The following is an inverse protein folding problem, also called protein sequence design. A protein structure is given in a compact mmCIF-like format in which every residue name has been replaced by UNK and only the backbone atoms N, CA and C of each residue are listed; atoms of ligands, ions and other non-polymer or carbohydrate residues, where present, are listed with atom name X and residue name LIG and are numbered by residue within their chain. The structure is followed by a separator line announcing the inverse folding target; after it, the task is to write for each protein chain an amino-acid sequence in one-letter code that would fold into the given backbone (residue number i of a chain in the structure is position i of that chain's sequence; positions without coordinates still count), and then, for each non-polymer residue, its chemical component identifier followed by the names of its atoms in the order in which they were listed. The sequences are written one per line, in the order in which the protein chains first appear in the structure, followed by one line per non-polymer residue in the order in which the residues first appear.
data_IF_843716941363
#
_entry.id   IF_843716941363
#
_cell.length_a   1.000
_cell.length_b   1.000
_cell.length_c   1.000
_cell.angle_alpha   90.00
_cell.angle_beta   90.00
_cell.angle_gamma   90.00
#
_symmetry.space_group_name_H-M   'P 1'
#
loop_
_entity.id
_entity.type
_entity.pdbx_description
1 polymer ?
#
# COMPACT_ATOMS: atom_id res chain seq x y z
N UNK A 1 -2.52 2.76 6.93
CA UNK A 1 -3.74 3.25 7.66
C UNK A 1 -3.47 3.19 8.88
N UNK A 2 -2.50 1.85 9.74
CA UNK A 2 -2.44 1.45 10.93
C UNK A 2 -0.86 2.32 10.93
N UNK A 3 -0.56 2.24 9.68
CA UNK A 3 1.03 2.38 9.65
C UNK A 3 1.16 4.14 9.64
N UNK A 4 -0.01 5.09 9.44
CA UNK A 4 -0.12 6.41 9.47
C UNK A 4 -0.49 7.02 10.00
N UNK A 5 -1.08 6.13 11.49
CA UNK A 5 -1.60 6.62 12.85
C UNK A 5 0.04 6.47 13.40
N UNK A 6 0.63 5.57 13.16
CA UNK A 6 2.14 5.64 13.77
C UNK A 6 2.92 6.68 13.47
N UNK A 7 3.13 7.56 12.24
CA UNK A 7 3.41 8.38 11.67
C UNK A 7 3.23 9.50 12.21
N UNK A 8 1.86 10.05 12.97
CA UNK A 8 1.55 10.90 13.13
C UNK A 8 0.93 10.94 14.68
N UNK A 9 1.33 9.69 15.64
CA UNK A 9 1.12 9.49 16.50
C UNK A 9 1.67 10.19 17.97
N UNK A 10 2.35 11.36 17.77
CA UNK A 10 3.14 12.43 18.48
C UNK A 10 2.09 13.61 18.09
N UNK A 11 1.76 13.41 17.31
CA UNK A 11 0.92 15.32 16.93
C UNK A 11 -0.17 15.57 17.11
N UNK A 12 -0.84 13.96 17.25
CA UNK A 12 -2.18 13.30 17.56
C UNK A 12 -2.30 13.77 19.27
N UNK A 13 -1.43 13.21 19.74
CA UNK A 13 -1.58 12.89 21.73
C UNK A 13 -1.24 14.78 21.80
N UNK A 14 -0.19 15.78 21.39
CA UNK A 14 -0.04 16.71 20.97
C UNK A 14 -0.99 17.77 21.35
N UNK A 15 -2.34 17.59 19.92
CA UNK A 15 -3.02 17.80 19.79
C UNK A 15 -3.96 17.50 20.89
N UNK A 16 -5.02 16.51 21.23
CA UNK A 16 -5.28 16.38 22.61
C UNK A 16 -5.06 16.55 23.64
N UNK A 17 -3.60 16.75 24.28
CA UNK A 17 -3.03 17.57 25.37
C UNK A 17 -3.18 18.72 25.30
N UNK A 18 -3.28 18.98 24.58
CA UNK A 18 -3.29 20.67 24.83
C UNK A 18 -5.13 20.95 25.32
N UNK A 19 -6.26 20.24 24.45
CA UNK A 19 -7.49 20.45 24.61
C UNK A 19 -7.96 20.17 25.87
N UNK A 20 -7.76 18.84 26.41
CA UNK A 20 -7.95 17.91 27.06
C UNK A 20 -7.27 18.72 28.67
N UNK A 21 -6.32 20.15 28.39
CA UNK A 21 -5.85 20.76 29.66
C UNK A 21 -5.30 19.62 30.64
N UNK A 22 -4.71 18.05 30.02
CA UNK A 22 -4.33 17.33 31.16
C UNK A 22 -3.16 17.66 31.63
N UNK A 23 -2.80 18.54 32.73
CA UNK A 23 -1.39 18.65 33.62
C UNK A 23 -0.55 17.63 33.83
N UNK A 24 -0.46 16.61 33.30
CA UNK A 24 0.17 15.18 33.78
C UNK A 24 1.33 15.26 31.98
N UNK A 25 2.13 15.18 31.76
CA UNK A 25 3.08 14.73 31.05
C UNK A 25 2.71 13.38 30.17
N UNK A 26 1.54 13.54 29.50
CA UNK A 26 1.14 12.09 28.62
C UNK A 26 2.03 11.95 27.37
N UNK A 27 3.10 12.62 26.99
CA UNK A 27 4.20 12.36 26.50
C UNK A 27 4.86 10.80 26.34
N UNK A 28 4.31 9.92 28.21
CA UNK A 28 5.20 8.97 27.78
C UNK A 28 3.89 7.84 27.31
N UNK A 29 2.77 8.13 27.14
CA UNK A 29 1.62 7.33 26.48
C UNK A 29 2.17 7.04 25.29
N UNK A 30 2.58 7.64 24.08
CA UNK A 30 3.42 7.78 22.96
C UNK A 30 3.92 6.27 22.80
N UNK A 31 5.39 6.08 23.34
CA UNK A 31 5.85 4.81 23.38
C UNK A 31 4.67 3.46 23.77
N UNK A 32 3.75 3.25 24.46
CA UNK A 32 2.57 2.06 24.62
C UNK A 32 1.82 1.98 23.69
N UNK A 33 1.48 2.83 23.36
CA UNK A 33 0.43 2.97 22.22
C UNK A 33 0.84 2.84 20.81
N UNK A 34 2.36 3.01 20.67
CA UNK A 34 3.42 2.06 19.50
C UNK A 34 3.23 0.98 19.33
N UNK A 35 3.68 0.51 20.63
CA UNK A 35 3.57 -0.33 20.97
C UNK A 35 2.55 -1.52 20.87
N UNK A 36 1.26 -1.15 21.01
CA UNK A 36 0.00 -1.70 20.77
C UNK A 36 -0.14 -1.73 19.26
N UNK A 37 0.14 -1.09 18.57
CA UNK A 37 -0.23 -0.62 17.25
C UNK A 37 0.50 -1.91 16.35
N UNK A 38 1.77 -1.65 16.55
CA UNK A 38 2.78 -2.50 16.20
C UNK A 38 2.81 -4.07 16.46
N UNK A 39 1.80 -4.28 17.10
CA UNK A 39 1.94 -5.67 18.00
C UNK A 39 0.47 -5.62 17.45
N UNK A 40 -0.35 -5.07 17.07
CA UNK A 40 -1.76 -5.22 15.84
C UNK A 40 -1.31 -5.52 14.36
N UNK A 41 -0.38 -4.92 13.80
CA UNK A 41 0.16 -4.79 12.69
C UNK A 41 0.86 -6.19 12.69
N UNK A 42 1.81 -6.87 13.96
CA UNK A 42 2.13 -7.90 13.66
C UNK A 42 1.41 -9.25 13.52
N UNK A 43 0.28 -9.26 14.49
CA UNK A 43 -1.16 -10.07 14.52
C UNK A 43 -1.31 -10.16 12.88
N UNK A 44 -2.17 -9.12 12.69
CA UNK A 44 -2.79 -8.87 11.10
C UNK A 44 -1.47 -9.37 9.66
N UNK A 45 -0.03 -9.25 10.25
CA UNK A 45 0.66 -9.91 9.17
C UNK A 45 0.62 -11.67 9.05
N UNK A 46 0.65 -11.80 10.74
CA UNK A 46 0.70 -13.14 10.98
C UNK A 46 -0.63 -14.03 10.38
N UNK A 47 -1.88 -13.33 10.68
CA UNK A 47 -3.16 -13.87 10.26
C UNK A 47 -3.38 -14.17 8.81
N UNK A 48 -2.51 -12.62 8.16
CA UNK A 48 -2.26 -12.98 6.49
C UNK A 48 -1.60 -13.95 6.03
N UNK A 49 -0.46 -13.93 6.57
CA UNK A 49 0.53 -15.13 6.62
C UNK A 49 -0.48 -17.03 6.84
N UNK A 50 -1.05 -16.70 7.61
CA UNK A 50 -1.80 -18.07 7.89
C UNK A 50 -2.55 -18.52 6.97
N UNK A 51 -3.64 -17.30 6.03
CA UNK A 51 -4.49 -17.70 5.40
C UNK A 51 -3.80 -17.96 3.92
N UNK A 52 -2.92 -17.41 3.44
CA UNK A 52 -2.07 -18.13 2.14
C UNK A 52 -0.96 -18.84 2.23
N UNK A 53 -1.18 -19.65 3.82
CA UNK A 53 0.26 -20.54 3.67
C UNK A 53 1.33 -20.69 3.18
N UNK A 54 1.45 -19.29 3.29
CA UNK A 54 3.11 -18.90 2.99
C UNK A 54 3.89 -19.31 4.19
N UNK A 55 5.48 -19.88 3.75
CA UNK A 55 6.40 -20.44 4.45
C UNK A 55 7.01 -19.23 5.23
N UNK A 56 7.56 -20.04 6.43
CA UNK A 56 7.69 -19.22 7.26
C UNK A 56 9.55 -18.96 6.99
N UNK A 57 9.50 -17.82 7.00
CA UNK A 57 11.27 -16.69 6.27
C UNK A 57 11.46 -16.29 7.58
N UNK A 58 12.67 -16.82 8.62
CA UNK A 58 13.00 -15.97 9.82
C UNK A 58 13.84 -14.67 9.73
N UNK A 59 14.60 -14.66 8.69
CA UNK A 59 15.01 -13.35 8.32
C UNK A 59 13.99 -12.36 8.04
N UNK A 60 12.86 -12.23 7.34
CA UNK A 60 12.10 -11.15 7.42
C UNK A 60 10.99 -11.00 8.46
N UNK A 61 11.47 -11.98 9.45
CA UNK A 61 10.92 -11.70 11.01
C UNK A 61 11.92 -11.10 11.52
N UNK A 62 13.21 -11.15 11.33
CA UNK A 62 14.16 -10.37 12.34
C UNK A 62 14.16 -8.53 11.81
N UNK A 63 13.73 -8.55 10.35
CA UNK A 63 14.11 -6.97 9.82
C UNK A 63 12.82 -6.52 9.95
N UNK A 64 11.35 -6.98 10.55
CA UNK A 64 10.36 -6.28 10.92
C UNK A 64 10.47 -6.18 12.62
N UNK A 65 11.11 -6.95 13.16
CA UNK A 65 11.69 -6.43 14.67
C UNK A 65 12.65 -5.32 14.71
N UNK A 66 13.56 -5.54 13.40
CA UNK A 66 14.93 -4.24 13.80
C UNK A 66 14.15 -2.52 13.41
N UNK A 67 12.88 -2.98 12.01
CA UNK A 67 11.95 -1.60 12.09
C UNK A 67 11.19 -1.12 13.32
N UNK A 68 10.58 -2.26 13.79
CA UNK A 68 9.78 -1.62 14.88
C UNK A 68 10.68 -1.42 16.60
N UNK A 69 11.71 -1.79 16.76
CA UNK A 69 12.79 -1.05 17.50
C UNK A 69 12.95 0.02 17.30
N UNK A 70 13.45 0.20 15.91
CA UNK A 70 14.30 1.75 15.82
C UNK A 70 12.62 2.51 15.60
N UNK A 71 11.64 2.49 15.16
CA UNK A 71 10.40 3.22 15.41
C UNK A 71 9.91 3.63 16.96
N UNK A 72 10.47 2.38 18.15
CA UNK A 72 10.19 2.62 19.26
C UNK A 72 11.47 3.24 19.77
N UNK A 73 12.16 3.19 19.29
CA UNK A 73 13.84 3.71 19.62
C UNK A 73 14.00 5.41 19.12
N UNK A 74 12.62 5.72 18.21
CA UNK A 74 12.33 7.22 17.52
C UNK A 74 11.52 7.90 18.66
N UNK A 75 10.86 7.22 18.49
CA UNK A 75 9.59 7.77 19.70
C UNK A 75 9.95 7.92 21.14
N UNK A 76 10.99 7.18 21.54
CA UNK A 76 11.62 7.63 23.28
C UNK A 76 12.37 8.77 22.74
N UNK A 77 13.45 8.49 21.72
CA UNK A 77 14.15 9.45 21.36
C UNK A 77 13.22 11.11 21.32
N UNK A 78 12.70 11.12 20.25
CA UNK A 78 11.39 12.35 20.40
C UNK A 78 11.48 13.01 21.27
N UNK A 79 10.58 11.94 22.28
CA UNK A 79 10.15 12.17 23.88
C UNK A 79 11.15 12.79 24.88
N UNK A 80 12.35 12.35 24.57
CA UNK A 80 13.32 12.23 25.69
C UNK A 80 14.20 13.84 25.31
N UNK A 81 14.41 13.79 24.40
CA UNK A 81 15.47 14.56 23.94
C UNK A 81 14.68 15.98 23.13
N UNK A 82 13.90 15.51 22.08
CA UNK A 82 13.75 16.96 21.23
C UNK A 82 12.18 17.58 22.48
N UNK A 83 11.23 16.70 22.93
CA UNK A 83 9.75 17.30 23.40
C UNK A 83 10.50 18.11 24.71
N UNK A 84 10.99 18.35 25.56
CA UNK A 84 11.35 19.12 26.65
C UNK A 84 11.85 20.29 25.63
N UNK A 85 11.24 21.40 26.06
CA UNK A 85 10.94 22.41 25.02
C UNK A 85 11.46 23.59 25.44
N UNK A 86 12.73 23.16 25.62
CA UNK A 86 14.02 24.18 26.37
C UNK A 86 14.73 25.03 24.85
N UNK A 87 14.37 24.53 23.73
CA UNK A 87 14.61 25.35 22.82
C UNK A 87 13.67 26.22 22.41
N UNK A 88 14.32 27.56 22.24
CA UNK A 88 13.62 28.75 21.66
C UNK A 88 12.56 28.27 20.49
N UNK A 89 11.78 28.91 20.09
CA UNK A 89 11.01 28.73 18.30
C UNK A 89 12.04 29.62 17.14
N UNK A 90 13.41 29.38 17.36
CA UNK A 90 14.26 29.53 16.51
C UNK A 90 14.30 28.38 15.12
N UNK A 91 14.75 29.01 14.05
CA UNK A 91 14.87 28.49 12.83
C UNK A 91 15.70 27.00 13.20
N UNK A 92 16.25 26.83 14.01
CA UNK A 92 16.94 25.70 14.52
C UNK A 92 16.19 24.34 14.62
N UNK A 93 15.25 24.59 15.42
CA UNK A 93 14.00 23.78 15.88
C UNK A 93 12.84 23.30 14.16
N UNK A 94 12.76 24.10 13.83
CA UNK A 94 11.90 23.87 11.75
C UNK A 94 12.76 22.80 11.37
N UNK A 95 14.24 23.21 11.02
CA UNK A 95 15.00 21.98 10.69
C UNK A 95 15.20 20.91 11.65
N UNK A 96 15.24 20.76 12.68
CA UNK A 96 15.20 19.25 13.16
C UNK A 96 13.64 18.81 13.04
N UNK A 97 12.90 19.32 13.22
CA UNK A 97 11.67 19.02 13.06
C UNK A 97 11.11 18.08 11.16
N UNK A 98 11.99 18.73 10.49
CA UNK A 98 12.28 18.48 9.00
C UNK A 98 13.02 17.52 8.35
N UNK A 99 13.97 17.02 9.30
CA UNK A 99 14.97 16.21 9.64
C UNK A 99 14.47 14.98 10.44
N UNK A 100 13.72 14.99 11.63
CA UNK A 100 13.22 14.12 12.62
C UNK A 100 12.40 12.90 11.36
N UNK A 101 11.35 13.10 10.30
CA UNK A 101 10.41 12.06 9.82
C UNK A 101 11.48 11.24 9.26
N UNK A 102 12.79 11.30 8.84
CA UNK A 102 13.91 10.92 7.67
C UNK A 102 14.32 9.29 8.10
N UNK A 103 14.80 8.75 9.52
CA UNK A 103 14.88 8.02 10.34
C UNK A 103 13.73 6.99 10.12
N UNK A 104 12.20 7.87 10.39
CA UNK A 104 10.99 6.93 10.60
C UNK A 104 10.33 6.83 9.80
N UNK A 105 10.60 7.06 8.15
CA UNK A 105 10.60 7.22 6.70
C UNK A 105 11.29 5.61 6.70
N UNK A 106 12.48 5.35 7.19
CA UNK A 106 13.78 4.00 7.11
C UNK A 106 12.82 3.04 8.22
N UNK A 107 12.46 3.34 9.41
CA UNK A 107 11.90 2.39 10.04
C UNK A 107 10.82 1.86 9.35
N UNK A 108 9.80 2.86 8.96
CA UNK A 108 8.50 2.27 8.08
C UNK A 108 8.32 1.88 6.62
N UNK A 109 9.80 2.46 6.44
CA UNK A 109 9.96 1.07 5.17
C UNK A 109 10.68 -0.09 5.24
N UNK A 110 11.23 -0.49 6.02
CA UNK A 110 11.88 -1.77 6.67
C UNK A 110 10.49 -2.30 7.62
N UNK A 111 9.52 -1.90 8.55
CA UNK A 111 8.24 -2.52 8.30
C UNK A 111 7.88 -2.86 7.28
N UNK A 112 7.61 -2.16 6.26
CA UNK A 112 6.64 -2.06 5.22
C UNK A 112 6.99 -3.07 4.26
N UNK A 113 8.37 -3.14 3.76
CA UNK A 113 8.92 -3.91 3.00
C UNK A 113 8.40 -5.71 3.86
N UNK A 114 9.13 -5.67 4.88
CA UNK A 114 9.05 -7.13 5.86
C UNK A 114 7.12 -7.62 5.35
N UNK A 115 6.31 -6.53 5.54
CA UNK A 115 4.73 -7.12 5.46
C UNK A 115 4.55 -7.50 4.22
N UNK A 116 4.84 -6.93 3.65
CA UNK A 116 5.23 -7.23 1.88
C UNK A 116 5.87 -8.60 1.77
N UNK A 117 6.25 -9.42 3.18
CA UNK A 117 7.66 -10.55 2.65
C UNK A 117 8.41 -10.54 1.99
N UNK A 118 8.97 -9.02 1.33
CA UNK A 118 10.21 -8.41 0.71
C UNK A 118 11.42 -8.27 1.48
N UNK A 119 12.48 -8.61 1.04
CA UNK A 119 13.76 -7.82 1.59
C UNK A 119 14.16 -6.71 1.35
N UNK A 120 14.16 -5.78 2.92
CA UNK A 120 14.73 -4.58 3.07
C UNK A 120 15.64 -3.98 2.11
N UNK A 121 16.93 -4.62 1.64
CA UNK A 121 17.80 -4.65 1.43
C UNK A 121 17.40 -4.22 -0.16
N UNK A 122 16.72 -4.54 -0.89
CA UNK A 122 16.52 -4.80 -2.09
C UNK A 122 16.12 -2.87 -2.64
N UNK A 123 15.57 -2.19 -1.17
CA UNK A 123 15.68 -0.70 -1.17
C UNK A 123 16.98 0.10 -1.64
N UNK A 124 17.84 -0.63 -1.53
CA UNK A 124 19.03 0.34 -1.07
C UNK A 124 20.49 -0.75 -2.61
N UNK A 125 20.18 -2.07 -2.83
CA UNK A 125 21.06 -2.95 -3.62
C UNK A 125 20.22 -3.10 -4.61
N UNK A 126 20.97 -2.29 -5.92
CA UNK A 126 20.46 -2.88 -7.20
C UNK A 126 20.78 -4.35 -7.97
N UNK A 127 21.75 -5.46 -7.00
CA UNK A 127 22.38 -6.84 -6.82
C UNK A 127 21.00 -7.40 -6.63
N UNK A 128 20.42 -7.04 -5.32
CA UNK A 128 19.45 -7.43 -4.76
C UNK A 128 18.33 -7.72 -5.68
N UNK A 129 17.64 -6.73 -6.33
CA UNK A 129 16.79 -6.30 -7.25
C UNK A 129 16.63 -7.02 -8.46
N UNK A 130 17.55 -7.15 -8.77
CA UNK A 130 18.45 -8.42 -9.85
C UNK A 130 17.98 -9.71 -9.79
N UNK A 131 17.82 -10.02 -8.51
CA UNK A 131 18.20 -11.26 -7.98
C UNK A 131 16.83 -12.04 -7.92
N UNK A 132 16.01 -10.93 -7.65
CA UNK A 132 14.45 -11.75 -7.32
C UNK A 132 13.69 -10.34 -7.84
N UNK A 133 13.25 -10.27 -8.77
CA UNK A 133 12.40 -9.16 -9.78
C UNK A 133 10.78 -9.60 -8.82
N UNK A 134 10.55 -10.77 -8.42
CA UNK A 134 8.88 -10.53 -8.04
C UNK A 134 9.24 -10.32 -6.34
N UNK A 135 10.01 -10.20 -5.60
CA UNK A 135 9.92 -9.28 -4.81
C UNK A 135 9.94 -7.59 -4.88
N UNK A 136 11.27 -7.48 -5.86
CA UNK A 136 11.26 -5.99 -6.26
C UNK A 136 9.79 -5.61 -6.61
N UNK A 137 8.95 -6.03 -7.32
CA UNK A 137 7.96 -5.96 -7.59
C UNK A 137 6.58 -5.86 -6.49
N UNK A 138 7.26 -6.40 -5.81
CA UNK A 138 6.07 -6.45 -4.45
C UNK A 138 6.65 -4.79 -3.08
N UNK A 139 7.87 -4.63 -3.34
CA UNK A 139 8.78 -3.94 -2.57
C UNK A 139 8.37 -1.97 -2.71
N UNK A 140 8.59 -1.98 -4.72
CA UNK A 140 8.39 -1.17 -5.10
C UNK A 140 6.49 -0.27 -5.40
N UNK A 141 6.00 -1.25 -4.64
CA UNK A 141 4.44 -1.08 -4.57
C UNK A 141 4.16 0.00 -3.28
N UNK A 142 5.11 0.01 -2.60
CA UNK A 142 5.42 0.63 -1.23
C UNK A 142 5.78 2.12 -1.38
N UNK A 143 6.46 2.63 -2.55
CA UNK A 143 7.26 3.59 -2.72
C UNK A 143 6.23 4.81 -3.02
N UNK A 144 5.21 4.82 -3.67
CA UNK A 144 4.33 5.88 -3.63
C UNK A 144 3.61 6.23 -2.25
N UNK A 145 3.48 5.35 -1.65
CA UNK A 145 3.14 5.62 0.06
C UNK A 145 4.11 5.80 0.93
N UNK A 146 5.07 5.50 0.71
CA UNK A 146 6.35 5.54 1.77
C UNK A 146 6.22 7.85 1.15
N UNK A 147 6.72 8.12 -0.33
CA UNK A 147 6.63 9.42 -0.64
C UNK A 147 5.41 10.22 -0.41
N UNK A 148 4.18 9.73 -0.58
CA UNK A 148 3.11 10.62 0.25
C UNK A 148 3.31 10.79 1.27
N UNK A 149 3.65 9.88 2.35
CA UNK A 149 3.76 9.72 3.61
C UNK A 149 4.73 11.12 4.29
N UNK A 150 5.90 10.95 3.87
CA UNK A 150 6.57 12.04 3.60
C UNK A 150 6.48 13.14 3.40
N UNK A 151 5.97 13.28 2.18
CA UNK A 151 5.55 14.86 2.29
C UNK A 151 4.66 15.61 2.55
N UNK A 152 3.69 14.42 3.24
CA UNK A 152 2.43 14.81 4.09
C UNK A 152 2.77 15.38 5.56
N UNK A 153 3.82 14.59 5.92
CA UNK A 153 4.44 14.69 7.54
C UNK A 153 5.42 16.58 7.24
N UNK A 154 5.62 16.63 6.01
CA UNK A 154 6.38 18.28 5.86
C UNK A 154 5.35 18.78 5.72
N UNK A 155 4.21 19.22 4.95
CA UNK A 155 2.84 19.89 4.60
C UNK A 155 2.71 20.19 6.32
N UNK A 156 2.56 19.07 6.72
CA UNK A 156 1.89 19.50 8.28
C UNK A 156 2.63 20.76 9.00
N UNK A 157 3.97 19.70 8.86
CA UNK A 157 5.14 20.57 10.17
C UNK A 157 5.19 21.86 9.64
N UNK A 158 5.00 22.26 8.28
CA UNK A 158 5.47 23.24 7.34
C UNK A 158 4.12 24.30 7.65
N UNK A 159 2.91 23.67 7.74
CA UNK A 159 1.46 24.48 7.88
C UNK A 159 1.88 24.77 9.56
N UNK A 160 2.43 23.45 10.60
CA UNK A 160 2.33 24.10 11.91
C UNK A 160 2.90 25.33 12.30
N UNK A 161 4.28 25.09 11.90
CA UNK A 161 5.41 26.47 11.94
C UNK A 161 4.29 27.97 11.38
N UNK A 162 3.74 28.13 9.87
CA UNK A 162 3.50 28.80 9.29
C UNK A 162 1.99 29.62 9.93
N UNK A 163 1.30 29.15 10.27
CA UNK A 163 -0.13 29.22 10.65
C UNK A 163 -0.30 28.75 11.91
N UNK A 164 0.55 28.17 13.10
CA UNK A 164 -0.10 27.80 14.46
C UNK A 164 -0.31 26.81 14.69
N UNK A 165 -0.93 26.29 13.99
CA UNK A 165 -1.97 25.06 13.99
C UNK A 165 -3.04 24.93 13.62
N UNK A 166 -3.52 26.15 13.20
CA UNK A 166 -4.77 26.60 13.02
C UNK A 166 -5.24 26.57 11.74
N UNK A 167 -6.91 25.54 11.40
CA UNK A 167 -7.06 24.55 10.37
C UNK A 167 -8.82 25.34 9.91
N UNK A 168 -8.74 26.17 9.01
CA UNK A 168 -10.36 26.80 8.65
C UNK A 168 -10.89 26.19 7.99
N UNK A 169 -12.03 25.79 8.16
CA UNK A 169 -13.21 25.26 7.59
C UNK A 169 -13.42 25.16 6.38
N UNK A 170 -12.70 26.52 5.65
CA UNK A 170 -12.55 26.72 4.10
C UNK A 170 -11.97 25.23 3.57
N UNK A 171 -10.72 25.05 4.39
CA UNK A 171 -9.45 24.13 3.67
C UNK A 171 -10.52 23.02 3.52
N UNK A 172 -10.86 22.08 4.60
CA UNK A 172 -12.06 21.85 4.52
C UNK A 172 -12.82 21.01 3.69
N UNK A 173 -13.88 22.20 3.15
CA UNK A 173 -14.93 22.13 2.24
C UNK A 173 -14.23 21.93 0.96
N UNK A 174 -12.62 22.75 0.40
CA UNK A 174 -12.01 23.01 -0.80
C UNK A 174 -11.32 21.07 -0.60
N UNK A 175 -10.60 20.93 -0.19
CA UNK A 175 -10.10 19.53 0.14
C UNK A 175 -11.27 18.50 -0.15
N UNK A 176 -12.56 18.69 0.35
CA UNK A 176 -13.50 17.72 -0.17
C UNK A 176 -14.01 17.85 -1.63
N UNK A 177 -13.82 18.36 -2.62
CA UNK A 177 -14.17 18.87 -3.66
C UNK A 177 -12.48 17.93 -4.38
N UNK A 178 -11.17 18.25 -3.69
CA UNK A 178 -9.95 17.96 -3.97
C UNK A 178 -9.88 16.18 -4.27
N UNK A 179 -10.45 15.42 -2.77
CA UNK A 179 -10.52 14.16 -2.72
C UNK A 179 -11.12 13.82 -4.21
N UNK A 180 -12.49 14.33 -4.05
CA UNK A 180 -13.57 13.79 -5.01
C UNK A 180 -12.96 13.50 -6.47
N UNK A 181 -12.48 14.72 -6.68
CA UNK A 181 -11.13 15.04 -8.16
C UNK A 181 -10.44 13.56 -7.42
N UNK A 182 -9.57 13.90 -6.58
CA UNK A 182 -8.70 12.76 -7.23
C UNK A 182 -9.14 11.13 -6.95
N UNK A 183 -10.06 10.86 -6.43
CA UNK A 183 -11.12 9.48 -6.68
C UNK A 183 -11.37 9.33 -7.73
N UNK A 184 -11.94 10.35 -8.50
CA UNK A 184 -12.16 10.35 -10.08
C UNK A 184 -11.24 9.93 -10.59
N UNK A 185 -10.14 11.04 -10.73
CA UNK A 185 -8.84 10.91 -11.42
C UNK A 185 -8.02 9.35 -11.74
N UNK A 186 -8.14 8.59 -10.27
CA UNK A 186 -7.56 7.68 -9.81
C UNK A 186 -8.23 6.52 -10.00
N UNK A 187 -9.62 6.51 -10.32
CA UNK A 187 -10.56 5.84 -11.31
C UNK A 187 -10.73 6.05 -12.73
N UNK A 188 -10.63 6.93 -13.20
CA UNK A 188 -10.18 6.98 -14.53
C UNK A 188 -9.39 6.64 -15.33
N UNK A 189 -8.17 6.58 -14.35
CA UNK A 189 -6.90 6.31 -14.62
C UNK A 189 -6.58 4.66 -14.35
N UNK A 190 -7.61 4.36 -13.48
CA UNK A 190 -7.49 2.44 -13.49
C UNK A 190 -8.44 1.77 -14.19
N UNK A 191 -9.77 2.65 -14.96
CA UNK A 191 -10.49 2.19 -15.67
C UNK A 191 -9.46 2.09 -17.16
N UNK A 192 -9.02 3.06 -17.39
CA UNK A 192 -8.04 3.01 -18.77
C UNK A 192 -7.27 2.05 -18.21
N UNK A 193 -6.91 1.80 -17.42
CA UNK A 193 -5.86 0.70 -16.80
C UNK A 193 -6.11 -0.59 -16.27
N UNK A 194 -7.37 -1.09 -17.03
CA UNK A 194 -7.86 -2.72 -17.04
C UNK A 194 -6.85 -3.47 -16.71
N UNK A 195 -5.75 -2.64 -17.39
CA UNK A 195 -4.40 -4.21 -17.55
C UNK A 195 -3.40 -3.66 -16.41
N UNK A 196 -3.29 -2.48 -15.44
CA UNK A 196 -2.60 -2.47 -14.24
C UNK A 196 -3.51 -3.07 -13.10
N UNK A 197 -4.84 -2.78 -13.31
CA UNK A 197 -5.67 -3.81 -12.59
C UNK A 197 -5.60 -5.39 -12.88
N UNK A 198 -5.57 -5.91 -13.29
CA UNK A 198 -4.93 -7.55 -13.88
C UNK A 198 -3.72 -7.56 -13.29
N UNK A 199 -2.83 -7.42 -13.33
CA UNK A 199 -1.28 -7.50 -12.68
C UNK A 199 -1.49 -7.44 -11.37
N UNK A 200 -1.34 -8.85 -10.97
CA UNK A 200 -1.69 -9.37 -9.02
C UNK A 200 -0.79 -8.57 -7.97
N UNK A 201 0.68 -7.68 -8.67
CA UNK A 201 1.38 -7.06 -7.81
C UNK A 201 0.87 -5.19 -7.81
N UNK A 202 0.07 -4.79 -8.82
CA UNK A 202 -0.07 -3.28 -8.99
C UNK A 202 -1.67 -3.38 -7.93
N UNK A 203 -2.48 -4.28 -8.07
CA UNK A 203 -3.72 -4.09 -7.28
C UNK A 203 -3.76 -3.58 -6.16
N UNK A 204 -2.65 -4.06 -5.29
CA UNK A 204 -2.92 -3.50 -3.70
C UNK A 204 -3.15 -2.13 -3.46
N UNK A 205 -2.35 -1.54 -3.76
CA UNK A 205 -1.66 -0.48 -4.13
C UNK A 205 -2.70 0.72 -4.46
N UNK A 206 -3.60 0.41 -5.95
CA UNK A 206 -4.29 1.22 -6.23
C UNK A 206 -5.90 0.92 -5.34
N UNK A 207 -6.08 -0.51 -4.78
CA UNK A 207 -7.23 -0.36 -3.41
C UNK A 207 -6.83 0.67 -2.79
N UNK A 208 -5.62 0.52 -1.91
CA UNK A 208 -5.07 1.14 -0.85
C UNK A 208 -5.37 2.66 -0.65
N UNK A 209 -4.88 3.33 -2.12
CA UNK A 209 -4.85 5.10 -2.51
C UNK A 209 -6.44 5.01 -2.28
N UNK A 210 -7.32 4.72 -2.77
CA UNK A 210 -9.18 4.46 -3.07
C UNK A 210 -9.80 4.73 -1.97
N UNK A 211 -8.80 3.27 -0.95
CA UNK A 211 -9.59 3.87 0.83
C UNK A 211 -8.64 4.61 1.29
N UNK A 212 -7.67 5.20 1.26
CA UNK A 212 -6.89 6.16 2.31
C UNK A 212 -7.58 7.35 1.47
N UNK A 213 -7.94 7.62 0.60
CA UNK A 213 -8.93 8.74 -0.18
C UNK A 213 -10.20 8.98 0.91
N UNK A 214 -10.87 7.54 0.52
CA UNK A 214 -12.30 7.82 0.60
C UNK A 214 -12.38 8.03 2.54
N UNK A 215 -11.16 7.31 3.00
CA UNK A 215 -10.88 7.79 4.73
C UNK A 215 -10.83 8.99 5.13
N UNK A 216 -10.14 9.71 4.15
CA UNK A 216 -10.01 11.43 4.09
C UNK A 216 -11.28 12.01 3.69
N UNK A 217 -11.76 11.68 3.04
CA UNK A 217 -13.11 12.12 2.43
C UNK A 217 -13.97 12.13 4.07
N UNK A 218 -14.02 11.01 4.77
CA UNK A 218 -14.90 10.83 5.82
C UNK A 218 -14.33 11.35 6.91
N UNK A 219 -13.16 12.16 7.06
CA UNK A 219 -12.55 12.70 7.74
C UNK A 219 -12.68 14.45 7.44
N UNK A 220 -12.48 14.76 5.85
CA UNK A 220 -13.16 15.89 5.69
C UNK A 220 -14.18 16.68 5.79
N UNK A 221 -15.47 15.37 5.81
CA UNK A 221 -16.60 15.72 6.44
C UNK A 221 -17.05 15.71 7.33
N UNK A 222 -16.11 14.95 8.31
CA UNK A 222 -16.63 15.11 9.79
C UNK A 222 -16.15 16.29 10.58
N UNK A 223 -15.01 17.43 9.76
CA UNK A 223 -14.66 18.36 10.21
C UNK A 223 -15.41 20.04 9.78
N UNK A 224 -16.21 19.70 8.31
CA UNK A 224 -17.15 20.79 8.31
C UNK A 224 -18.28 20.56 9.72
N UNK A 225 -18.89 19.85 10.63
CA UNK A 225 -19.59 19.99 11.48
C UNK A 225 -19.28 21.33 12.11
N UNK A 226 -20.82 21.91 12.66
CA UNK A 226 -20.44 23.62 13.43
C UNK A 226 -19.49 22.92 14.58
N UNK A 227 -18.27 24.48 14.87
CA UNK A 227 -17.58 24.07 16.03
C UNK A 227 -17.14 23.66 17.24
N UNK A 228 -19.12 24.92 17.85
CA UNK A 228 -19.68 24.06 18.96
C UNK A 228 -20.12 23.05 19.43
N UNK A 229 -19.98 21.68 18.18
CA UNK A 229 -19.64 20.43 18.74
C UNK A 229 -18.57 19.42 18.18
N UNK A 230 -17.66 19.95 17.76
CA UNK A 230 -16.40 19.26 17.56
C UNK A 230 -14.94 20.04 18.12
N UNK A 231 -14.31 19.02 19.16
CA UNK A 231 -13.13 19.24 19.68
C UNK A 231 -11.62 19.76 18.67
N UNK A 232 -11.44 20.52 19.26
CA UNK A 232 -9.82 21.18 18.06
C UNK A 232 -8.94 19.53 17.95
N UNK A 233 -8.57 18.83 18.24
CA UNK A 233 -7.79 17.94 18.29
C UNK A 233 -8.50 16.99 17.36
N UNK A 234 -10.00 16.82 17.30
CA UNK A 234 -10.77 16.22 15.90
C UNK A 234 -10.35 16.96 14.54
N UNK A 235 -10.59 18.51 14.54
CA UNK A 235 -10.07 19.09 13.40
C UNK A 235 -8.68 18.69 12.98
N UNK A 236 -7.80 18.99 14.04
CA UNK A 236 -6.39 18.88 13.32
C UNK A 236 -6.21 17.25 13.34
N UNK A 237 -6.93 16.31 13.75
CA UNK A 237 -6.36 14.81 13.06
C UNK A 237 -6.81 14.97 11.75
N UNK A 238 -8.44 15.59 11.47
CA UNK A 238 -9.19 15.33 10.44
C UNK A 238 -7.93 16.16 8.98
N UNK A 239 -7.22 17.31 9.30
CA UNK A 239 -6.14 17.94 8.83
C UNK A 239 -5.39 17.21 8.24
N UNK A 240 -4.45 16.64 9.22
CA UNK A 240 -3.34 15.06 9.33
C UNK A 240 -4.08 14.17 7.90
N UNK A 241 -4.63 13.28 8.45
CA UNK A 241 -5.27 12.43 7.56
C UNK A 241 -5.61 12.95 5.89
N UNK A 242 -6.46 14.14 5.68
CA UNK A 242 -6.92 14.98 4.13
C UNK A 242 -5.71 14.83 3.90
N UNK A 243 -4.64 15.64 4.14
CA UNK A 243 -3.20 16.29 3.91
C UNK A 243 -2.38 14.90 3.24
N UNK A 244 -2.74 14.01 4.12
CA UNK A 244 -1.89 12.71 3.74
C UNK A 244 -2.92 11.82 2.85
N UNK A 245 -4.20 11.82 2.75
CA UNK A 245 -4.73 11.03 1.78
C UNK A 245 -4.58 11.57 0.38
N UNK A 246 -4.59 12.80 0.26
CA UNK A 246 -4.01 13.74 -0.79
C UNK A 246 -2.84 13.54 -1.61
N UNK A 247 -1.60 13.58 -0.42
CA UNK A 247 -0.37 13.59 -1.31
C UNK A 247 -0.06 12.06 -1.47
N UNK A 248 -0.63 10.67 -0.68
CA UNK A 248 -0.81 9.62 -1.09
C UNK A 248 -1.02 9.07 -2.35
N UNK A 249 -2.44 9.98 -2.91
CA UNK A 249 -2.88 9.81 -4.10
C UNK A 249 -1.74 10.07 -5.05
N UNK A 250 -1.50 11.17 -4.68
CA UNK A 250 -0.87 12.00 -6.25
C UNK A 250 0.38 11.34 -6.19
N UNK A 251 1.13 11.31 -5.11
CA UNK A 251 2.12 10.15 -5.21
C UNK A 251 1.86 9.12 -6.27
N UNK A 252 0.85 8.08 -5.75
CA UNK A 252 0.49 7.07 -6.25
C UNK A 252 0.18 7.04 -8.09
N UNK A 253 -0.77 8.35 -8.27
CA UNK A 253 -0.46 8.86 -9.87
C UNK A 253 0.28 9.20 -10.58
N UNK A 254 1.15 10.08 -9.95
CA UNK A 254 2.74 9.79 -10.49
C UNK A 254 2.94 9.02 -10.56
N UNK A 255 3.30 7.85 -9.94
CA UNK A 255 3.96 6.73 -9.71
C UNK A 255 3.49 5.88 -11.05
N UNK A 256 2.14 5.75 -10.92
CA UNK A 256 1.85 5.24 -12.05
C UNK A 256 1.86 5.29 -13.52
N UNK A 257 1.97 6.68 -13.89
CA UNK A 257 2.09 7.76 -14.57
C UNK A 257 4.13 7.74 -15.45
N UNK A 258 4.81 7.57 -14.46
CA UNK A 258 6.16 7.18 -14.39
C UNK A 258 6.76 5.84 -14.84
N UNK A 259 6.03 5.00 -14.29
CA UNK A 259 6.42 3.56 -14.49
C UNK A 259 5.52 2.52 -14.86
N UNK A 260 4.77 3.49 -16.43
CA UNK A 260 4.09 3.15 -17.34
C UNK A 260 5.04 2.19 -18.07
N UNK A 261 4.77 0.58 -17.81
CA UNK A 261 5.00 -0.14 -19.16
C UNK A 261 4.76 0.12 -20.40
N UNK A 262 5.20 0.53 -21.56
CA UNK A 262 5.01 0.68 -23.03
C UNK A 262 3.64 -0.70 -23.18
N UNK A 263 2.56 -0.25 -24.21
CA UNK A 263 2.13 -1.20 -24.36
C UNK A 263 3.29 -2.35 -25.99
N UNK A 264 3.02 -3.54 -25.46
CA UNK A 264 3.27 -4.33 -26.35
C UNK A 264 2.77 -3.66 -27.69
N UNK A 265 3.28 -3.32 -28.71
CA UNK A 265 3.09 -2.63 -30.02
C UNK A 265 2.12 -4.21 -30.59
N UNK A 266 0.97 -4.01 -30.55
CA UNK A 266 -0.14 -4.80 -31.20
C UNK A 266 0.48 -5.45 -32.60
N UNK A 267 1.37 -6.50 -33.28
CA UNK A 267 1.69 -7.01 -34.27
C UNK A 267 1.34 -7.04 -35.01
N UNK A 268 2.35 -6.03 -36.10
CA UNK A 268 1.64 -5.30 -37.32
C UNK A 268 0.78 -6.25 -38.37
N UNK A 269 -0.36 -5.60 -38.81
CA UNK A 269 -2.05 -6.62 -39.22
C UNK A 269 -1.11 -7.79 -40.63
N UNK A 270 0.05 -7.76 -40.62
CA UNK A 270 0.80 -8.81 -41.72
C UNK A 270 1.52 -9.69 -41.37
N UNK A 271 1.94 -9.96 -39.92
CA UNK A 271 2.27 -10.84 -39.43
C UNK A 271 1.28 -11.68 -39.03
N UNK A 272 0.61 -12.87 -40.22
CA UNK A 272 0.29 -14.01 -40.01
C UNK A 272 1.13 -14.72 -39.78
N UNK A 273 0.69 -15.40 -38.46
CA UNK A 273 2.05 -16.33 -38.07
C UNK A 273 1.06 -17.93 -38.71
N UNK A 274 1.78 -18.29 -39.66
CA UNK A 274 1.74 -19.08 -40.25
C UNK A 274 2.05 -20.46 -39.26
N UNK A 275 0.79 -20.78 -38.35
CA UNK A 275 0.96 -21.87 -38.03
C UNK A 275 1.60 -22.98 -38.23
N UNK A 276 2.61 -22.89 -38.39
CA UNK A 276 3.43 -24.50 -39.40
C UNK A 276 3.16 -25.70 -38.59
N UNK A 277 2.69 -26.47 -39.46
CA UNK A 277 1.81 -27.99 -38.84
C UNK A 277 2.59 -28.69 -38.17
N UNK A 278 2.56 -28.37 -37.13
CA UNK A 278 3.47 -29.36 -35.98
C UNK A 278 2.50 -30.61 -36.26
N UNK A 279 3.27 -31.48 -36.33
CA UNK A 279 3.35 -33.19 -36.87
C UNK A 279 2.61 -33.66 -35.43
N UNK A 280 0.88 -33.98 -35.92
CA UNK A 280 0.38 -34.98 -34.85
C UNK A 280 0.83 -35.98 -34.15
N UNK A 281 1.13 -35.86 -32.90
CA UNK A 281 1.22 -36.84 -31.54
C UNK A 281 0.62 -38.00 -31.71
N UNK A 282 0.95 -38.75 -32.34
CA UNK A 282 0.25 -40.38 -32.16
C UNK A 282 -0.02 -40.78 -31.12
N UNK A 283 -1.76 -40.85 -31.12
CA UNK A 283 -2.58 -41.32 -30.13
C UNK A 283 -2.11 -42.91 -29.74
N UNK A 284 -1.99 -43.18 -27.95
CA UNK A 284 -1.93 -44.02 -27.36
C UNK A 284 -2.59 -44.33 -26.72
N UNK A 285 -3.69 -45.33 -26.79
CA UNK A 285 -4.94 -45.37 -26.48
C UNK A 285 -6.12 -44.76 -24.83
N UNK A 286 -6.86 -44.75 -24.94
CA UNK A 286 -7.98 -44.05 -24.10
C UNK A 286 -7.95 -45.36 -23.00
N UNK A 287 -7.80 -44.95 -21.74
CA UNK A 287 -8.30 -45.37 -20.74
C UNK A 287 -9.50 -44.58 -19.85
N UNK A 288 -10.43 -45.32 -19.12
CA UNK A 288 -11.72 -44.98 -18.88
C UNK A 288 -11.57 -43.71 -17.57
N UNK A 289 -11.58 -42.51 -17.97
CA UNK A 289 -11.89 -41.85 -17.12
C UNK A 289 -13.27 -41.58 -16.32
N UNK A 290 -13.56 -41.26 -15.23
CA UNK A 290 -14.15 -40.92 -14.31
C UNK A 290 -15.30 -39.48 -14.12
N UNK A 291 -16.25 -38.97 -13.84
CA UNK A 291 -16.88 -37.75 -13.57
C UNK A 291 -16.10 -36.87 -12.70
N UNK A 292 -15.69 -35.96 -13.06
CA UNK A 292 -15.11 -35.01 -12.55
C UNK A 292 -16.31 -33.94 -11.94
N UNK A 293 -16.91 -33.80 -10.46
CA UNK A 293 -17.81 -33.08 -10.32
C UNK A 293 -16.95 -31.23 -10.07
N UNK A 294 -17.80 -30.60 -10.89
CA UNK A 294 -17.71 -29.10 -11.04
C UNK A 294 -18.32 -28.57 -10.24
N UNK A 295 -17.73 -28.02 -9.40
CA UNK A 295 -18.30 -27.01 -8.50
C UNK A 295 -17.94 -25.49 -8.82
N UNK A 296 -18.80 -24.57 -8.98
CA UNK A 296 -18.72 -23.37 -9.57
C UNK A 296 -19.00 -22.45 -8.25
N UNK A 297 -18.36 -21.45 -8.10
CA UNK A 297 -17.98 -20.30 -7.22
C UNK A 297 -18.14 -19.40 -8.20
N UNK A 298 -18.90 -17.99 -8.52
CA UNK A 298 -19.00 -17.51 -9.43
C UNK A 298 -18.00 -16.44 -9.57
N UNK A 299 -16.86 -16.70 -10.21
CA UNK A 299 -16.50 -15.20 -11.12
C UNK A 299 -15.09 -15.85 -11.77
N UNK A 300 -15.52 -16.27 -12.78
CA UNK A 300 -14.85 -16.08 -14.19
C UNK A 300 -13.39 -16.09 -14.26
N UNK A 301 -12.54 -17.51 -13.12
CA UNK A 301 -11.26 -18.08 -13.66
C UNK A 301 -11.60 -19.67 -13.19
N UNK A 302 -11.84 -20.10 -14.23
CA UNK A 302 -11.48 -21.52 -14.13
C UNK A 302 -9.83 -22.13 -14.54
N UNK A 303 -9.58 -22.05 -13.49
CA UNK A 303 -8.33 -22.88 -13.24
C UNK A 303 -8.26 -24.20 -13.21
N UNK A 304 -8.22 -25.27 -13.94
CA UNK A 304 -8.16 -26.60 -14.10
C UNK A 304 -7.04 -27.13 -13.79
N UNK A 305 -6.55 -27.46 -12.28
CA UNK A 305 -5.93 -28.46 -11.56
C UNK A 305 -5.88 -29.77 -12.10
N UNK A 306 -5.64 -30.51 -12.39
CA UNK A 306 -5.27 -32.27 -12.65
C UNK A 306 -4.43 -32.78 -11.86
N UNK A 307 -4.61 -33.74 -11.19
CA UNK A 307 -3.95 -34.36 -10.21
C UNK A 307 -2.75 -34.86 -11.23
N UNK A 308 -1.74 -34.33 -10.29
CA UNK A 308 -0.40 -35.12 -11.11
C UNK A 308 0.12 -36.78 -10.35
N UNK A 309 0.02 -37.29 -11.59
CA UNK A 309 0.74 -38.37 -11.60
C UNK A 309 2.48 -38.39 -11.68
N UNK A 310 2.84 -38.44 -11.25
CA UNK A 310 4.98 -38.74 -11.45
C UNK A 310 5.12 -38.76 -12.87
N UNK A 311 5.49 -38.19 -13.72
CA UNK A 311 6.31 -38.41 -14.90
C UNK A 311 5.67 -38.34 -16.12
N UNK A 312 5.47 -36.83 -16.52
CA UNK A 312 5.92 -36.00 -18.09
C UNK A 312 5.49 -34.74 -17.72
N UNK A 313 6.28 -33.63 -18.24
CA UNK A 313 5.86 -32.20 -17.93
C UNK A 313 5.59 -32.22 -19.50
N UNK A 314 4.65 -32.08 -20.21
CA UNK A 314 3.34 -31.66 -21.28
C UNK A 314 2.52 -30.37 -20.74
N UNK A 315 3.16 -28.84 -20.98
CA UNK A 315 2.38 -27.96 -21.09
C UNK A 315 1.51 -27.26 -21.89
N UNK A 316 0.32 -27.99 -22.10
CA UNK A 316 -0.68 -27.45 -23.21
C UNK A 316 -1.15 -25.72 -22.91
N UNK A 317 -1.50 -25.43 -23.15
CA UNK A 317 -2.17 -24.53 -23.42
C UNK A 317 -3.25 -24.35 -24.20
N UNK A 318 -4.54 -24.31 -23.23
CA UNK A 318 -5.87 -24.19 -24.07
C UNK A 318 -6.40 -22.68 -24.08
N UNK A 319 -6.90 -22.30 -24.73
CA UNK A 319 -7.31 -20.85 -24.96
C UNK A 319 -8.79 -20.83 -25.29
N UNK A 320 -9.50 -21.39 -24.19
CA UNK A 320 -11.07 -20.80 -24.20
C UNK A 320 -11.71 -19.38 -24.04
N UNK A 321 -12.59 -19.28 -24.98
CA UNK A 321 -13.71 -18.05 -25.09
C UNK A 321 -14.80 -18.33 -24.59
N UNK A 322 -15.40 -17.68 -23.87
CA UNK A 322 -16.64 -17.62 -23.24
C UNK A 322 -17.78 -18.90 -23.60
N UNK A 323 -16.58 -19.61 -22.37
CA UNK A 323 -17.65 -21.08 -22.32
C UNK A 323 -17.61 -21.98 -22.88
N UNK A 324 -17.79 -22.11 -24.30
CA UNK A 324 -18.08 -23.16 -25.37
C UNK A 324 -16.83 -23.58 -25.90
N UNK A 325 -16.46 -24.60 -25.43
CA UNK A 325 -15.34 -25.49 -26.49
C UNK A 325 -15.79 -25.83 -27.88
N UNK A 326 -15.06 -25.18 -29.01
CA UNK A 326 -15.19 -25.38 -30.39
C UNK A 326 -14.83 -26.70 -30.30
N UNK A 327 -15.59 -27.86 -30.59
CA UNK A 327 -15.36 -29.12 -31.43
C UNK A 327 -14.39 -29.21 -32.51
N UNK A 328 -13.72 -29.71 -32.66
CA UNK A 328 -12.82 -29.98 -33.79
C UNK A 328 -13.83 -31.03 -34.63
N UNK A 329 -13.76 -30.50 -36.13
CA UNK A 329 -14.62 -30.76 -37.34
C UNK A 329 -13.59 -31.34 -38.56
N UNK A 330 -14.25 -32.77 -38.35
CA UNK A 330 -13.13 -33.40 -39.59
C UNK A 330 -14.36 -33.55 -40.28
N UNK A 331 -13.76 -33.56 -41.78
CA UNK A 331 -14.35 -33.54 -42.89
C UNK A 331 -12.71 -33.94 -43.30
N UNK A 332 -13.36 -34.78 -44.84
CA UNK A 332 -12.78 -35.53 -45.30
C UNK A 332 -11.24 -35.76 -45.95
#
# INVERSE_FOLDING_TARGET
MVLVVLAFSDEFLGAFDEEMELRHRWDWLLAPIDLVILALVLLTKNLFRRRIGGAKRPSVLVWWFVGAILTLALDLLTTVVIAPRIFPRDLTRLWLDLLTPLPYLVALALILSTTLDARPAMLVSRRARESDQGEWVRLRTSIPLLAGTLAAYYATTWWEYQLGGDVDKEFFAQMTQVIVLLIVALGLEVGFFREAATDPGQRPVVVFAVFILSLGEVMALSALVPSEHIFGWHVYAAFVIVVEASLVALATMLWVLLFRTPRPLEPAPHQVITAGTAKAPTTQAADKVKPLALVGLGFGLCQCIGPGHAGQVGSGTYLTVRGRCLTARDRP
#
